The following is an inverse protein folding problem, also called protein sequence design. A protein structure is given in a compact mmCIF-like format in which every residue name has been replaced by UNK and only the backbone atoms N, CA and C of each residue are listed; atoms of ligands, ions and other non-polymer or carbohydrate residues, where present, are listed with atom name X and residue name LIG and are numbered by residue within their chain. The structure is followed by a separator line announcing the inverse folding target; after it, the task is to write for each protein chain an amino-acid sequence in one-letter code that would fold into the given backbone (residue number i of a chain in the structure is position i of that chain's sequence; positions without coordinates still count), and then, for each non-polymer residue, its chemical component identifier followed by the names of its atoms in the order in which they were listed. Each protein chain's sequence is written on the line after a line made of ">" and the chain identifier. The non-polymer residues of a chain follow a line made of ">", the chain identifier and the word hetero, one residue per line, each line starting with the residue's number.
data_IF_027061064523
#
_entry.id   IF_027061064523
#
_cell.length_a   1.000
_cell.length_b   1.000
_cell.length_c   1.000
_cell.angle_alpha   90.00
_cell.angle_beta   90.00
_cell.angle_gamma   90.00
#
_symmetry.space_group_name_H-M   'P 1'
#
loop_
_entity.id
_entity.type
_entity.pdbx_description
1 polymer ?
#
# COMPACT_ATOMS: atom_id res chain seq x y z
N UNK A 1 -5.32 -3.38 -31.90
CA UNK A 1 -6.42 -3.95 -31.23
C UNK A 1 -5.28 -4.53 -30.27
N UNK A 2 -5.72 -4.66 -28.71
CA UNK A 2 -4.63 -5.70 -27.96
C UNK A 2 -5.39 -7.20 -27.37
N UNK A 3 -5.20 -8.17 -27.40
CA UNK A 3 -5.71 -9.06 -26.69
C UNK A 3 -5.52 -8.72 -25.35
N UNK A 4 -6.22 -8.75 -24.75
CA UNK A 4 -6.68 -8.43 -23.43
C UNK A 4 -5.66 -9.71 -22.69
N UNK A 5 -6.11 -11.06 -22.82
CA UNK A 5 -5.76 -12.39 -22.36
C UNK A 5 -4.55 -12.29 -22.26
N UNK A 6 -3.60 -11.92 -23.31
CA UNK A 6 -1.84 -12.10 -23.75
C UNK A 6 -1.30 -10.80 -22.47
N UNK A 7 -2.26 -9.75 -22.20
CA UNK A 7 -1.83 -9.08 -21.35
C UNK A 7 -1.33 -9.67 -19.51
N UNK A 8 -2.65 -9.85 -20.12
CA UNK A 8 -2.99 -10.77 -17.87
C UNK A 8 -1.72 -11.95 -18.56
N UNK A 9 -1.38 -12.86 -19.21
CA UNK A 9 -0.50 -13.94 -19.16
C UNK A 9 0.76 -13.03 -19.15
N UNK A 10 0.75 -12.10 -19.79
CA UNK A 10 1.92 -11.36 -19.62
C UNK A 10 2.55 -10.78 -17.98
N UNK A 11 1.16 -10.64 -17.46
CA UNK A 11 1.45 -9.86 -16.09
C UNK A 11 2.08 -10.62 -15.12
N UNK A 12 1.10 -11.82 -15.17
CA UNK A 12 1.42 -13.39 -14.33
C UNK A 12 2.94 -14.32 -14.71
N UNK A 13 3.34 -13.85 -15.59
CA UNK A 13 4.77 -14.45 -15.84
C UNK A 13 5.76 -14.01 -15.88
N UNK A 14 5.41 -12.41 -15.40
CA UNK A 14 6.84 -11.59 -15.55
C UNK A 14 6.58 -10.75 -14.24
N UNK A 15 5.37 -10.81 -12.84
CA UNK A 15 5.17 -10.08 -12.35
C UNK A 15 6.29 -10.99 -10.69
N UNK A 16 6.91 -10.46 -10.48
CA UNK A 16 7.02 -9.60 -9.94
C UNK A 16 7.61 -8.09 -10.21
N UNK A 17 8.45 -8.32 -11.47
CA UNK A 17 9.32 -7.42 -12.04
C UNK A 17 8.97 -7.14 -12.67
N UNK A 18 7.82 -6.82 -13.27
CA UNK A 18 6.99 -5.94 -14.50
C UNK A 18 5.54 -5.65 -13.44
N UNK A 19 4.99 -4.36 -13.52
CA UNK A 19 3.57 -3.83 -12.47
C UNK A 19 3.11 -2.96 -13.93
N UNK A 20 1.78 -2.55 -12.38
CA UNK A 20 0.96 -1.89 -13.20
C UNK A 20 0.46 -2.10 -14.73
N UNK A 21 0.46 -3.65 -15.02
CA UNK A 21 -0.14 -3.75 -16.63
C UNK A 21 -1.51 -4.20 -17.04
N UNK A 22 -2.12 -4.68 -15.47
CA UNK A 22 -3.70 -4.91 -15.40
C UNK A 22 -4.06 -4.45 -14.41
N UNK A 23 -5.12 -3.91 -14.43
CA UNK A 23 -6.06 -4.06 -12.82
C UNK A 23 -7.17 -5.09 -12.71
N UNK A 24 -6.77 -6.21 -11.96
CA UNK A 24 -7.54 -7.49 -12.12
C UNK A 24 -9.31 -6.68 -11.41
N UNK A 25 -9.06 -6.18 -10.48
CA UNK A 25 -9.94 -5.84 -9.76
C UNK A 25 -11.00 -5.07 -10.68
N UNK A 26 -11.05 -4.12 -11.57
CA UNK A 26 -11.80 -3.29 -12.51
C UNK A 26 -11.68 -4.05 -13.71
N UNK A 27 -10.61 -5.63 -14.30
CA UNK A 27 -10.48 -5.69 -15.44
C UNK A 27 -10.26 -4.87 -16.39
N UNK A 28 -9.22 -4.31 -16.27
CA UNK A 28 -8.76 -2.89 -17.16
C UNK A 28 -7.28 -3.26 -17.36
N UNK A 29 -7.27 -3.39 -18.88
CA UNK A 29 -5.68 -3.47 -19.51
C UNK A 29 -5.17 -1.81 -19.04
N UNK A 30 -3.77 -1.90 -18.28
CA UNK A 30 -3.14 -0.22 -18.01
C UNK A 30 -1.79 0.26 -18.73
N UNK A 31 -1.29 -0.79 -19.82
CA UNK A 31 -0.38 -0.21 -20.84
C UNK A 31 -0.59 0.46 -21.90
N UNK A 32 -2.31 0.38 -22.41
CA UNK A 32 -2.49 1.53 -23.63
C UNK A 32 -3.11 2.88 -22.91
N UNK A 33 -2.62 3.56 -24.08
CA UNK A 33 -2.91 4.90 -24.02
C UNK A 33 -4.29 5.01 -24.80
N UNK A 34 -5.30 5.91 -23.92
CA UNK A 34 -6.52 6.16 -25.07
C UNK A 34 -6.46 7.27 -25.74
N UNK A 35 -5.64 7.90 -25.84
CA UNK A 35 -5.57 9.05 -26.63
C UNK A 35 -5.05 8.70 -28.35
N UNK A 36 -5.17 9.57 -29.24
CA UNK A 36 -4.90 9.68 -30.71
C UNK A 36 -2.80 9.44 -30.55
N UNK A 37 -2.46 9.36 -30.03
CA UNK A 37 -0.98 9.14 -29.72
C UNK A 37 -0.51 7.86 -30.12
N UNK A 38 1.08 8.10 -30.83
CA UNK A 38 1.84 6.63 -31.77
C UNK A 38 2.02 5.80 -30.82
N UNK A 39 1.59 5.94 -29.71
CA UNK A 39 1.93 4.61 -28.37
C UNK A 39 0.62 3.46 -28.50
N UNK A 40 1.48 2.33 -28.85
CA UNK A 40 0.36 1.61 -29.07
C UNK A 40 0.24 0.41 -27.59
N UNK A 41 1.41 0.32 -26.84
CA UNK A 41 1.01 0.42 -25.86
C UNK A 41 2.68 0.50 -25.12
N UNK A 42 2.61 0.43 -23.53
CA UNK A 42 3.47 0.49 -22.73
C UNK A 42 3.75 -0.36 -21.37
N UNK A 43 4.94 -1.33 -21.17
CA UNK A 43 5.16 -2.40 -20.04
C UNK A 43 5.98 -1.58 -19.01
N UNK A 44 6.39 -1.52 -17.88
CA UNK A 44 6.79 -0.82 -16.72
C UNK A 44 7.25 -2.53 -16.14
N UNK A 45 8.23 -1.90 -15.52
CA UNK A 45 9.29 -3.24 -14.85
C UNK A 45 11.01 -2.63 -15.02
N UNK A 46 11.78 -3.23 -14.43
CA UNK A 46 13.21 -3.31 -13.65
C UNK A 46 14.09 -3.68 -14.47
N UNK A 47 13.75 -5.05 -15.28
CA UNK A 47 15.13 -5.25 -15.91
C UNK A 47 14.74 -5.33 -17.96
N UNK A 48 15.36 -4.83 -18.40
CA UNK A 48 15.14 -4.81 -20.11
C UNK A 48 15.08 -6.79 -20.73
N UNK A 49 15.83 -7.02 -20.74
CA UNK A 49 15.04 -8.02 -21.06
C UNK A 49 14.33 -9.24 -20.28
N UNK A 50 13.48 -8.69 -19.28
CA UNK A 50 11.87 -9.12 -18.61
C UNK A 50 11.18 -8.24 -20.12
N UNK A 51 11.23 -6.84 -19.96
CA UNK A 51 10.38 -5.98 -21.01
C UNK A 51 10.34 -6.63 -22.36
N UNK A 52 11.32 -7.23 -22.75
CA UNK A 52 11.53 -7.34 -24.30
C UNK A 52 10.64 -8.61 -24.82
N UNK A 53 10.64 -9.49 -23.55
CA UNK A 53 9.28 -10.39 -23.53
C UNK A 53 7.82 -9.77 -24.51
N UNK A 54 7.43 -8.99 -23.74
CA UNK A 54 6.30 -8.06 -24.08
C UNK A 54 5.97 -8.41 -25.54
N UNK A 55 7.33 -7.99 -26.33
CA UNK A 55 6.96 -8.13 -27.86
C UNK A 55 6.20 -9.54 -28.44
N UNK A 56 7.01 -10.82 -27.82
CA UNK A 56 6.64 -11.76 -27.68
C UNK A 56 5.51 -12.60 -27.40
N UNK A 57 5.20 -11.66 -25.98
CA UNK A 57 4.27 -12.39 -25.39
C UNK A 57 2.61 -12.01 -25.59
N UNK A 58 2.93 -10.54 -25.65
CA UNK A 58 1.27 -9.10 -25.90
C UNK A 58 0.78 -9.41 -27.33
N UNK A 59 -0.35 -10.03 -27.60
CA UNK A 59 -0.85 -9.80 -29.28
C UNK A 59 -1.34 -9.01 -29.13
N UNK A 60 -0.89 -8.15 -30.46
CA UNK A 60 -1.97 -6.78 -30.88
C UNK A 60 -2.05 -7.05 -32.55
N UNK A 61 -3.13 -6.48 -32.86
CA UNK A 61 -3.79 -6.51 -34.21
C UNK A 61 -3.00 -5.93 -35.09
N UNK A 62 -2.48 -4.81 -35.01
CA UNK A 62 -1.69 -4.40 -35.96
C UNK A 62 -0.14 -4.41 -35.33
N UNK A 63 1.15 -4.65 -35.82
CA UNK A 63 2.00 -4.47 -35.60
C UNK A 63 3.20 -3.52 -35.40
N UNK A 64 3.63 -3.60 -33.98
CA UNK A 64 4.45 -2.45 -33.39
C UNK A 64 6.14 -1.67 -35.01
N UNK A 65 5.34 -1.22 -35.25
CA UNK A 65 6.15 -0.62 -36.18
C UNK A 65 7.84 -0.34 -35.68
N UNK A 66 7.67 0.43 -34.45
CA UNK A 66 9.09 0.44 -33.39
C UNK A 66 9.00 -0.09 -31.95
N UNK A 67 9.57 -0.46 -31.46
CA UNK A 67 9.87 -0.19 -29.75
C UNK A 67 11.30 0.41 -29.29
N UNK A 68 11.39 1.27 -27.96
CA UNK A 68 12.40 1.93 -27.62
C UNK A 68 12.01 1.40 -25.88
N UNK A 69 13.10 1.03 -25.26
CA UNK A 69 13.27 1.00 -23.60
C UNK A 69 14.09 2.58 -23.26
N UNK A 70 12.82 2.57 -22.28
CA UNK A 70 13.33 4.15 -21.65
C UNK A 70 13.68 3.90 -20.19
N UNK A 71 14.77 4.30 -19.58
CA UNK A 71 15.07 4.39 -18.25
C UNK A 71 13.87 5.83 -17.51
N UNK A 72 13.10 5.60 -16.59
CA UNK A 72 12.66 6.57 -16.44
C UNK A 72 12.01 6.67 -14.68
N UNK A 73 11.75 7.91 -14.32
CA UNK A 73 11.88 8.47 -12.96
C UNK A 73 10.20 7.84 -12.39
N UNK A 74 9.75 6.73 -13.38
CA UNK A 74 8.07 6.21 -13.40
C UNK A 74 8.48 5.42 -11.76
N UNK A 75 7.12 4.99 -10.93
CA UNK A 75 6.84 4.66 -10.13
C UNK A 75 8.03 4.63 -9.08
N UNK A 76 8.83 5.87 -8.61
CA UNK A 76 9.79 6.07 -7.83
C UNK A 76 9.37 6.59 -6.39
N UNK A 77 7.98 7.70 -6.34
CA UNK A 77 7.60 8.70 -5.77
C UNK A 77 8.41 9.59 -5.42
N UNK A 78 9.44 10.21 -6.75
CA UNK A 78 10.52 11.22 -6.54
C UNK A 78 9.53 12.49 -6.16
N UNK A 79 8.72 12.89 -6.37
CA UNK A 79 8.45 13.89 -5.96
C UNK A 79 7.15 13.60 -4.63
N UNK A 80 7.13 12.31 -4.05
CA UNK A 80 6.10 12.89 -2.52
C UNK A 80 7.50 12.14 -1.62
N UNK A 81 8.73 12.51 -1.49
CA UNK A 81 9.64 11.27 -0.70
C UNK A 81 10.05 12.23 0.20
N UNK A 82 9.49 13.41 0.01
CA UNK A 82 10.36 14.79 1.53
C UNK A 82 8.99 14.27 2.37
N UNK A 83 9.63 14.53 3.84
CA UNK A 83 8.74 14.33 4.76
C UNK A 83 8.70 16.16 5.35
N UNK A 84 7.70 16.78 5.41
CA UNK A 84 6.83 18.06 5.75
C UNK A 84 5.81 17.80 7.00
N UNK A 85 6.57 18.57 7.76
CA UNK A 85 5.18 19.30 8.91
C UNK A 85 3.91 20.08 8.04
N UNK A 86 3.00 19.77 8.68
CA UNK A 86 1.73 20.41 8.09
C UNK A 86 1.62 22.00 7.41
N UNK A 87 2.20 22.47 8.79
CA UNK A 87 2.79 24.42 8.67
C UNK A 87 3.44 24.79 7.45
N UNK A 88 4.39 23.24 6.90
CA UNK A 88 5.17 24.36 5.90
C UNK A 88 4.67 23.60 4.77
N UNK A 89 3.53 22.99 4.32
CA UNK A 89 2.56 22.59 3.33
C UNK A 89 2.32 23.96 2.32
N UNK A 90 2.90 24.32 1.19
CA UNK A 90 2.64 25.41 -0.09
C UNK A 90 1.30 24.66 -1.09
N UNK A 91 0.85 25.38 -1.29
CA UNK A 91 0.09 24.86 -2.65
C UNK A 91 1.01 24.53 -3.69
N UNK A 92 0.81 23.29 -4.86
CA UNK A 92 1.53 22.42 -5.43
C UNK A 92 2.71 21.58 -5.09
N UNK A 93 2.89 21.43 -3.25
CA UNK A 93 3.67 20.24 -3.04
C UNK A 93 3.15 19.74 -2.55
N UNK A 94 4.49 18.40 -3.48
CA UNK A 94 4.16 16.42 -2.82
C UNK A 94 5.41 16.36 -2.02
N UNK A 95 4.74 15.84 -0.57
CA UNK A 95 5.05 15.89 0.43
C UNK A 95 4.78 13.93 1.10
N UNK A 96 5.43 13.89 1.52
CA UNK A 96 4.76 12.69 3.08
C UNK A 96 4.36 14.02 4.56
N UNK A 97 3.48 13.82 4.87
CA UNK A 97 3.25 14.13 6.20
C UNK A 97 2.39 13.41 7.10
N UNK A 98 2.83 13.11 8.20
CA UNK A 98 2.19 12.47 9.65
C UNK A 98 1.36 13.02 10.36
N UNK A 99 0.54 12.59 11.00
CA UNK A 99 -0.45 12.41 11.79
C UNK A 99 -1.44 12.21 13.16
N UNK A 100 -2.10 12.70 13.63
CA UNK A 100 -3.22 12.40 14.15
C UNK A 100 -4.69 12.47 13.24
N UNK A 101 -5.40 11.33 12.87
CA UNK A 101 -6.48 11.88 12.36
C UNK A 101 -7.45 12.25 13.58
N UNK A 102 -7.87 13.55 13.41
CA UNK A 102 -8.87 14.37 14.21
C UNK A 102 -10.70 14.28 14.03
N UNK A 103 -10.50 13.88 12.43
CA UNK A 103 -11.83 13.80 12.20
C UNK A 103 -11.89 12.70 10.73
N UNK A 104 -12.80 12.33 10.20
CA UNK A 104 -13.04 11.36 9.42
C UNK A 104 -14.60 11.85 8.79
N UNK A 105 -14.47 11.86 7.54
CA UNK A 105 -15.87 11.98 6.86
C UNK A 105 -16.22 11.93 5.76
N UNK A 106 -17.35 10.85 5.02
CA UNK A 106 -17.54 10.86 3.95
C UNK A 106 -18.43 11.53 3.43
N UNK A 107 -17.82 12.43 2.11
CA UNK A 107 -18.77 13.76 1.14
C UNK A 107 -19.64 12.67 0.36
N UNK A 108 -20.84 13.73 -0.40
CA UNK A 108 -21.15 13.49 -1.69
C UNK A 108 -20.13 12.99 -2.43
N UNK A 109 -20.48 12.08 -3.19
CA UNK A 109 -19.60 11.61 -4.70
C UNK A 109 -18.68 10.05 -4.09
N UNK A 110 -18.90 9.77 -3.29
CA UNK A 110 -18.33 9.04 -2.11
C UNK A 110 -16.69 9.45 -2.46
N UNK A 111 -16.38 10.58 -1.83
CA UNK A 111 -15.24 10.79 -1.56
C UNK A 111 -14.76 10.97 0.59
N UNK A 112 -13.81 10.53 0.86
CA UNK A 112 -13.34 10.51 2.37
C UNK A 112 -12.20 12.08 2.54
N UNK A 113 -12.75 12.97 3.44
CA UNK A 113 -12.20 14.05 4.27
C UNK A 113 -11.25 13.64 5.05
N UNK A 114 -10.18 13.58 5.44
CA UNK A 114 -9.76 13.21 6.82
C UNK A 114 -9.19 14.40 7.39
N UNK A 115 -9.13 14.77 8.11
CA UNK A 115 -8.58 16.09 8.84
C UNK A 115 -7.36 15.44 9.99
N UNK A 116 -6.31 15.71 9.62
CA UNK A 116 -4.69 15.15 9.68
C UNK A 116 -4.34 16.63 10.44
N UNK A 117 -3.99 16.09 11.78
CA UNK A 117 -2.94 17.33 12.72
C UNK A 117 -1.55 16.49 13.13
N UNK A 118 -0.70 17.18 13.18
CA UNK A 118 0.69 16.96 13.73
C UNK A 118 1.00 18.48 14.85
N UNK A 119 2.21 18.76 15.48
CA UNK A 119 2.43 19.10 16.53
C UNK A 119 2.33 20.91 15.79
N UNK A 120 2.53 21.38 14.36
CA UNK A 120 2.22 22.19 13.91
C UNK A 120 1.05 22.94 13.23
N UNK A 121 0.32 22.16 12.55
CA UNK A 121 -1.17 22.59 12.02
C UNK A 121 -2.09 21.12 11.53
N UNK A 122 -3.10 21.33 11.27
CA UNK A 122 -4.09 20.26 10.73
C UNK A 122 -4.21 20.75 9.28
N UNK A 123 -4.57 19.48 8.41
CA UNK A 123 -4.82 20.09 6.96
C UNK A 123 -5.96 18.58 6.79
N UNK A 124 -6.99 19.31 5.27
CA UNK A 124 -7.77 18.03 5.29
C UNK A 124 -7.03 17.21 4.09
N UNK A 125 -7.28 16.27 4.41
CA UNK A 125 -6.43 15.44 3.23
C UNK A 125 -7.48 14.66 2.83
N UNK A 126 -7.71 14.58 1.33
CA UNK A 126 -8.83 14.01 0.69
C UNK A 126 -8.40 12.74 -0.25
N UNK A 127 -9.54 12.08 0.01
CA UNK A 127 -8.87 10.45 -0.77
C UNK A 127 -10.31 10.24 -1.36
N UNK A 128 -10.07 10.78 -3.02
CA UNK A 128 -11.35 10.51 -3.49
C UNK A 128 -11.80 9.25 -4.29
N UNK A 129 -13.11 9.08 -4.82
CA UNK A 129 -13.40 8.17 -5.25
C UNK A 129 -12.79 6.98 -6.39
N UNK A 130 -11.99 7.48 -7.40
CA UNK A 130 -10.89 7.48 -8.11
C UNK A 130 -10.29 6.52 -7.79
N UNK A 131 -9.56 6.60 -6.35
CA UNK A 131 -8.56 5.68 -5.73
C UNK A 131 -8.97 4.58 -5.00
N UNK A 132 -10.35 3.72 -5.82
CA UNK A 132 -11.47 3.07 -5.40
C UNK A 132 -10.70 2.17 -4.42
N UNK A 133 -9.94 1.32 -4.60
CA UNK A 133 -9.37 0.25 -3.24
C UNK A 133 -9.11 0.99 -1.83
N UNK A 134 -8.32 2.47 -1.93
CA UNK A 134 -7.69 2.44 -0.86
C UNK A 134 -9.06 3.83 -0.23
N UNK A 135 -9.65 4.13 -0.84
CA UNK A 135 -10.88 4.32 -0.29
C UNK A 135 -12.17 3.55 0.71
N UNK A 136 -11.99 2.38 -0.14
CA UNK A 136 -12.61 1.60 0.86
C UNK A 136 -11.70 0.82 2.07
N UNK A 137 -10.59 1.08 1.97
CA UNK A 137 -9.42 0.89 3.32
C UNK A 137 -10.03 1.96 4.41
N UNK A 138 -9.74 3.02 3.86
CA UNK A 138 -9.57 4.15 4.60
C UNK A 138 -11.13 3.96 5.44
N UNK A 139 -11.70 3.63 5.36
CA UNK A 139 -12.88 3.63 6.06
C UNK A 139 -12.71 2.78 7.49
N UNK A 140 -11.91 1.85 7.76
CA UNK A 140 -11.47 1.29 8.69
C UNK A 140 -10.77 1.93 9.66
N UNK A 141 -10.34 3.54 9.20
CA UNK A 141 -9.45 4.72 10.15
C UNK A 141 -10.06 4.81 11.10
N UNK A 142 -9.97 5.38 12.40
CA UNK A 142 -10.69 6.37 13.49
C UNK A 142 -9.93 7.55 14.14
N UNK A 143 -10.72 8.42 14.05
CA UNK A 143 -10.30 9.05 15.45
C UNK A 143 -9.60 8.69 16.66
N UNK A 144 -7.74 9.63 16.00
CA UNK A 144 -6.80 8.84 17.05
C UNK A 144 -6.14 8.07 16.73
N UNK A 145 -5.80 7.70 15.30
CA UNK A 145 -5.11 7.22 14.45
C UNK A 145 -4.25 7.79 14.10
N UNK A 146 -2.36 6.74 14.10
CA UNK A 146 -1.77 7.70 13.88
C UNK A 146 -1.28 7.33 12.38
N UNK A 147 -1.27 7.96 11.35
CA UNK A 147 -1.20 7.60 10.15
C UNK A 147 0.26 8.61 9.51
N UNK A 148 1.03 8.19 8.15
CA UNK A 148 1.37 8.66 7.21
C UNK A 148 0.73 8.92 6.12
N UNK A 149 1.17 9.82 5.15
CA UNK A 149 0.30 10.09 4.14
C UNK A 149 1.40 10.66 3.42
N UNK A 150 1.76 9.91 1.68
CA UNK A 150 1.96 10.86 0.65
C UNK A 150 1.18 11.63 -0.04
N UNK A 151 0.91 12.41 -0.95
CA UNK A 151 0.15 13.06 -1.40
C UNK A 151 0.47 14.83 -2.18
N UNK A 152 -0.22 15.48 -2.47
CA UNK A 152 -0.01 16.76 -3.38
C UNK A 152 -1.27 17.71 -2.69
N UNK A 153 -0.73 18.68 -2.45
CA UNK A 153 -1.51 19.93 -1.98
C UNK A 153 -1.77 20.48 -2.85
N UNK A 154 -3.63 20.63 -3.02
CA UNK A 154 -4.21 21.19 -4.14
C UNK A 154 -5.06 21.81 -3.47
N UNK A 155 -5.43 23.07 -4.51
CA UNK A 155 -6.39 23.94 -3.31
C UNK A 155 -7.38 24.20 -4.52
N UNK A 156 -8.48 24.42 -3.80
CA UNK A 156 -10.28 24.57 -4.16
C UNK A 156 -10.57 25.59 -3.64
N UNK A 157 -11.32 26.14 -4.56
CA UNK A 157 -12.14 27.55 -4.16
C UNK A 157 -11.65 28.35 -2.82
N UNK A 158 -10.02 28.64 -3.00
CA UNK A 158 -9.21 29.24 -1.85
C UNK A 158 -8.67 28.16 -1.03
N UNK A 159 -9.35 27.21 -0.39
CA UNK A 159 -9.19 25.81 0.62
C UNK A 159 -7.91 24.75 -0.21
N UNK A 160 -7.32 24.56 1.12
CA UNK A 160 -5.64 24.07 0.30
C UNK A 160 -6.21 22.44 0.85
N UNK A 161 -6.08 21.46 0.22
CA UNK A 161 -6.22 20.31 0.57
C UNK A 161 -4.93 19.22 0.23
N UNK A 162 -4.54 18.38 0.70
CA UNK A 162 -3.84 17.21 0.76
C UNK A 162 -4.15 16.15 0.08
N UNK A 163 -4.45 15.83 -1.11
CA UNK A 163 -4.83 14.56 -2.24
C UNK A 163 -4.10 13.63 -2.08
N UNK A 164 -4.32 12.78 -1.66
CA UNK A 164 -3.88 11.06 -0.56
C UNK A 164 -3.73 10.61 -1.76
N UNK A 165 -2.62 10.28 -2.67
CA UNK A 165 -1.61 8.75 -3.22
C UNK A 165 -2.00 7.66 -2.59
N UNK A 166 -1.33 7.65 -1.23
CA UNK A 166 -0.96 6.60 -0.44
C UNK A 166 -0.76 6.90 0.84
N UNK A 167 -1.19 5.73 1.68
CA UNK A 167 -0.94 6.27 3.45
C UNK A 167 -0.14 4.96 3.58
N UNK A 168 0.51 5.57 4.56
CA UNK A 168 1.20 4.67 5.55
C UNK A 168 0.22 4.38 7.01
N UNK A 169 -0.02 2.99 8.19
CA UNK A 169 -0.52 3.00 8.79
C UNK A 169 0.42 2.26 9.84
N UNK A 170 0.63 2.88 11.10
CA UNK A 170 0.94 1.55 11.84
C UNK A 170 0.18 1.82 13.16
N UNK A 171 -0.43 0.79 13.20
CA UNK A 171 -1.71 0.23 14.01
C UNK A 171 -0.89 0.11 15.47
N UNK A 172 -1.62 1.46 16.34
CA UNK A 172 -1.07 1.74 17.90
C UNK A 172 -1.68 -0.03 18.31
N UNK A 173 -0.61 -0.65 19.23
CA UNK A 173 -0.82 -1.68 19.78
C UNK A 173 -2.19 -2.20 19.99
N UNK A 174 -3.19 -3.41 19.57
CA UNK A 174 -4.22 -3.92 20.62
C UNK A 174 -3.51 -4.38 21.86
N UNK A 175 -3.42 -4.08 23.07
CA UNK A 175 -3.25 -4.55 24.31
C UNK A 175 -4.37 -5.29 24.37
N UNK A 176 -4.00 -6.88 24.28
CA UNK A 176 -5.34 -7.98 24.63
C UNK A 176 -4.33 -8.47 25.47
N UNK A 177 -5.50 -7.99 26.84
CA UNK A 177 -5.31 -8.71 28.00
C UNK A 177 -6.00 -10.49 27.80
N UNK A 178 -4.61 -11.51 27.73
CA UNK A 178 -5.46 -12.86 27.89
C UNK A 178 -5.61 -13.22 29.41
N UNK A 179 -6.62 -14.06 29.57
CA UNK A 179 -7.01 -14.69 30.16
C UNK A 179 -5.96 -15.55 31.09
N UNK A 180 -5.18 -15.50 32.00
CA UNK A 180 -4.16 -16.61 32.19
C UNK A 180 -5.08 -18.06 32.11
N UNK A 181 -4.29 -18.77 31.90
CA UNK A 181 -4.28 -20.39 31.60
C UNK A 181 -3.80 -21.18 32.70
N UNK A 182 -4.44 -22.31 33.18
CA UNK A 182 -4.38 -23.45 33.95
C UNK A 182 -3.17 -23.87 33.50
N UNK A 183 -1.98 -23.85 34.41
CA UNK A 183 -0.63 -24.40 34.49
C UNK A 183 -0.87 -25.79 34.26
N UNK A 184 -2.25 -26.41 34.64
CA UNK A 184 -2.39 -28.04 34.90
C UNK A 184 -2.90 -28.65 33.65
N UNK A 185 -4.01 -27.66 33.21
CA UNK A 185 -5.38 -28.29 32.00
C UNK A 185 -5.32 -27.15 31.10
N UNK A 186 -5.01 -26.01 31.12
CA UNK A 186 -4.87 -24.91 30.15
C UNK A 186 -6.32 -24.21 29.86
N UNK A 187 -7.15 -24.40 30.96
CA UNK A 187 -8.32 -23.48 30.80
C UNK A 187 -7.76 -22.38 31.42
N UNK A 188 -8.87 -21.05 31.06
CA UNK A 188 -9.07 -20.04 31.42
C UNK A 188 -8.86 -19.89 32.96
N UNK A 189 -8.53 -19.25 33.71
CA UNK A 189 -8.69 -19.15 35.08
C UNK A 189 -9.15 -17.39 35.19
N UNK A 190 -10.54 -17.55 35.86
CA UNK A 190 -11.34 -16.64 36.17
C UNK A 190 -10.75 -15.71 37.78
N UNK A 191 -11.20 -15.05 37.68
CA UNK A 191 -10.63 -14.09 39.08
C UNK A 191 -11.76 -14.28 40.35
N UNK A 192 -11.22 -14.43 41.26
CA UNK A 192 -12.05 -14.71 42.65
C UNK A 192 -11.49 -13.92 43.74
N UNK A 193 -11.24 -12.41 43.33
CA UNK A 193 -10.60 -11.40 44.47
C UNK A 193 -9.17 -11.04 43.96
N UNK A 194 -9.02 -9.96 45.12
CA UNK A 194 -7.40 -9.47 44.85
C UNK A 194 -7.07 -10.85 45.29
N UNK A 195 -5.94 -11.09 44.05
CA UNK A 195 -4.48 -11.71 43.91
C UNK A 195 -4.78 -13.52 43.53
N UNK A 196 -6.48 -13.87 43.55
CA UNK A 196 -6.79 -15.11 43.60
C UNK A 196 -7.36 -15.39 41.96
N UNK A 197 -6.82 -16.46 41.52
CA UNK A 197 -7.52 -17.11 40.41
C UNK A 197 -7.76 -18.54 40.30
N UNK A 198 -8.60 -18.88 39.92
CA UNK A 198 -9.48 -19.87 39.86
C UNK A 198 -10.15 -20.82 38.73
N UNK A 199 -9.71 -22.16 38.65
CA UNK A 199 -9.65 -22.63 37.26
C UNK A 199 -11.15 -23.82 37.99
N UNK A 200 -12.11 -23.77 36.90
CA UNK A 200 -13.60 -24.30 37.02
C UNK A 200 -12.82 -25.73 36.49
N UNK A 201 -11.92 -26.34 36.21
CA UNK A 201 -12.08 -27.61 35.30
C UNK A 201 -11.14 -28.60 36.23
N UNK A 202 -10.14 -27.49 36.95
CA UNK A 202 -9.32 -28.26 38.32
C UNK A 202 -9.57 -27.84 39.44
N UNK A 203 -10.85 -27.52 39.61
CA UNK A 203 -11.10 -26.91 41.08
C UNK A 203 -10.24 -26.49 41.99
N UNK A 204 -9.56 -25.60 41.20
CA UNK A 204 -8.43 -24.84 42.32
C UNK A 204 -7.85 -23.61 42.08
N UNK A 205 -7.18 -23.07 43.32
CA UNK A 205 -6.80 -21.68 43.07
C UNK A 205 -5.32 -21.45 42.93
N UNK A 206 -5.44 -20.30 42.77
CA UNK A 206 -3.84 -19.88 42.51
C UNK A 206 -3.41 -18.27 42.59
N UNK A 207 -2.60 -18.54 43.95
CA UNK A 207 -2.42 -17.17 44.71
C UNK A 207 -1.47 -16.06 43.81
N UNK A 208 -1.08 -15.25 43.49
CA UNK A 208 -0.25 -14.44 43.18
C UNK A 208 0.13 -14.82 41.87
N UNK A 209 -0.76 -14.91 40.74
CA UNK A 209 -0.41 -15.01 39.64
C UNK A 209 -1.06 -13.44 38.99
N UNK A 210 -0.19 -12.71 39.43
CA UNK A 210 -0.24 -11.27 38.65
C UNK A 210 0.82 -10.82 37.72
N UNK A 211 1.16 -11.85 36.57
CA UNK A 211 1.67 -11.47 35.32
C UNK A 211 0.49 -11.66 34.50
N UNK A 212 -0.46 -9.87 34.19
CA UNK A 212 -1.59 -9.64 33.38
C UNK A 212 -0.26 -9.09 31.94
N UNK A 213 -0.28 -10.56 31.20
CA UNK A 213 0.65 -11.06 30.22
C UNK A 213 -0.17 -9.82 29.35
N UNK A 214 0.57 -8.74 29.21
CA UNK A 214 0.26 -7.55 28.17
C UNK A 214 0.94 -8.02 27.45
N UNK A 215 0.60 -8.75 25.81
CA UNK A 215 0.65 -9.07 24.99
C UNK A 215 0.70 -8.02 24.52
N UNK A 216 1.73 -7.47 23.84
CA UNK A 216 1.90 -6.14 22.38
C UNK A 216 1.84 -6.86 21.08
N UNK A 217 1.01 -6.20 20.46
CA UNK A 217 1.13 -6.82 18.86
C UNK A 217 2.46 -6.63 18.80
N UNK A 218 2.48 -6.95 17.10
CA UNK A 218 3.91 -7.03 16.18
C UNK A 218 3.54 -5.61 16.02
N UNK A 219 3.96 -4.40 16.27
CA UNK A 219 3.70 -2.93 15.12
C UNK A 219 3.96 -3.38 14.11
N UNK A 220 2.57 -3.67 13.03
CA UNK A 220 2.34 -4.31 11.76
C UNK A 220 1.99 -2.22 11.09
N UNK A 221 2.82 -1.67 10.77
CA UNK A 221 2.93 -1.19 9.91
C UNK A 221 2.44 -1.65 8.60
N UNK A 222 0.96 -0.93 7.66
CA UNK A 222 0.66 -1.65 6.90
C UNK A 222 0.46 -0.60 5.88
N UNK A 223 0.73 -0.74 4.71
CA UNK A 223 0.79 0.32 3.26
C UNK A 223 -0.85 0.37 3.05
N UNK A 224 -1.40 1.38 2.37
CA UNK A 224 -2.58 1.11 1.52
C UNK A 224 -2.40 2.17 0.42
N UNK A 225 -2.49 1.44 -0.72
CA UNK A 225 -2.48 2.08 -1.79
C UNK A 225 -3.50 1.72 -2.48
N UNK A 226 -4.12 2.55 -3.84
CA UNK A 226 -5.12 2.81 -4.34
C UNK A 226 -5.21 1.78 -5.40
N UNK A 227 -6.27 1.22 -5.90
CA UNK A 227 -6.75 0.70 -7.51
C UNK A 227 -5.62 0.74 -8.21
N UNK A 228 -4.95 -0.62 -9.11
CA UNK A 228 -4.55 0.14 -10.21
C UNK A 228 -4.46 0.64 -10.99
N UNK A 229 -5.33 1.15 -11.26
CA UNK A 229 -5.82 1.81 -12.35
C UNK A 229 -5.84 3.65 -12.36
N UNK A 230 -5.36 3.41 -11.03
CA UNK A 230 -6.08 4.74 -10.07
C UNK A 230 -4.21 5.50 -10.08
N UNK A 231 -3.31 4.38 -10.17
CA UNK A 231 -1.56 5.19 -10.41
C UNK A 231 -1.51 6.16 -10.61
N UNK A 232 -0.83 7.28 -10.54
CA UNK A 232 -0.11 8.21 -10.86
C UNK A 232 1.45 7.52 -12.00
N UNK A 233 1.93 8.25 -12.86
CA UNK A 233 3.05 7.91 -13.13
C UNK A 233 4.36 7.81 -12.10
N UNK A 234 4.48 8.48 -11.11
CA UNK A 234 5.59 8.36 -10.33
C UNK A 234 5.33 7.35 -9.25
N UNK A 235 4.42 6.98 -8.51
CA UNK A 235 3.74 6.56 -7.66
C UNK A 235 4.33 5.34 -7.50
N UNK A 236 4.77 4.97 -6.80
CA UNK A 236 5.73 3.36 -6.43
C UNK A 236 4.76 2.73 -6.08
N UNK A 237 4.68 1.65 -6.67
CA UNK A 237 3.66 0.68 -6.28
C UNK A 237 4.71 -0.38 -5.16
N UNK A 238 3.76 -1.08 -3.79
CA UNK A 238 4.48 -1.29 -2.92
C UNK A 238 5.02 -2.89 -2.63
N UNK A 239 4.85 -3.38 -4.16
CA UNK A 239 5.57 -5.01 -4.18
C UNK A 239 6.95 -4.40 -5.09
N UNK A 240 7.39 -3.11 -5.60
CA UNK A 240 8.26 -2.48 -6.07
C UNK A 240 9.73 -2.38 -4.96
N UNK A 241 8.57 -2.66 -3.85
CA UNK A 241 9.92 -2.04 -2.58
C UNK A 241 10.64 -3.29 -2.07
N UNK A 242 10.58 -4.24 -2.60
CA UNK A 242 11.05 -5.93 -2.16
C UNK A 242 12.12 -6.05 -3.22
N UNK A 243 11.78 -5.46 -4.37
CA UNK A 243 12.85 -5.85 -5.51
C UNK A 243 14.28 -4.79 -5.74
N UNK A 244 13.79 -3.85 -5.17
CA UNK A 244 15.10 -2.57 -5.13
C UNK A 244 15.71 -3.11 -4.03
N UNK A 245 16.93 -3.54 -4.40
CA UNK A 245 18.10 -4.03 -3.57
C UNK A 245 18.68 -2.65 -2.98
N UNK A 246 18.65 -2.82 -1.58
CA UNK A 246 19.51 -1.72 -1.12
C UNK A 246 21.34 -1.77 -1.78
N UNK A 247 21.43 -0.08 -1.88
CA UNK A 247 22.74 -0.27 -3.19
C UNK A 247 23.68 -0.75 -2.07
N UNK A 248 24.44 -1.74 -2.79
CA UNK A 248 25.86 -2.42 -2.37
C UNK A 248 25.80 -4.25 -2.30
N UNK A 249 24.68 -4.43 -2.35
CA UNK A 249 24.50 -6.51 -3.01
C UNK A 249 24.95 -6.79 -4.49
N UNK A 250 25.96 -6.99 -4.32
CA UNK A 250 26.27 -7.71 -6.19
C UNK A 250 25.38 -8.96 -5.78
N UNK A 251 24.76 -9.88 -6.85
CA UNK A 251 23.51 -9.99 -6.73
C UNK A 251 24.27 -11.42 -6.19
N UNK A 252 23.47 -12.84 -5.43
CA UNK A 252 23.50 -14.08 -5.88
C UNK A 252 23.99 -14.37 -7.04
N UNK A 253 24.87 -14.34 -7.39
CA UNK A 253 25.09 -15.64 -8.68
C UNK A 253 23.69 -16.61 -8.98
N UNK A 254 22.79 -16.51 -8.85
CA UNK A 254 21.62 -17.33 -8.84
C UNK A 254 21.39 -17.82 -10.20
N UNK A 255 21.59 -19.23 -10.12
CA UNK A 255 21.22 -20.34 -11.09
C UNK A 255 19.36 -19.81 -11.50
N UNK A 256 19.31 -19.01 -12.25
CA UNK A 256 17.82 -19.18 -12.70
C UNK A 256 17.91 -18.36 -13.75
N UNK A 257 18.53 -18.85 -15.06
CA UNK A 257 18.32 -18.37 -16.44
C UNK A 257 17.77 -19.20 -17.55
N UNK A 258 17.87 -20.74 -17.08
CA UNK A 258 17.72 -22.06 -17.88
C UNK A 258 16.09 -22.70 -17.86
N UNK A 259 15.57 -22.54 -17.03
CA UNK A 259 14.10 -22.84 -16.98
C UNK A 259 13.50 -22.05 -17.50
N UNK A 260 13.20 -21.20 -17.71
CA UNK A 260 12.66 -20.10 -19.02
C UNK A 260 12.73 -19.42 -20.54
N UNK A 261 13.54 -20.87 -20.56
CA UNK A 261 14.58 -20.98 -22.44
C UNK A 261 13.71 -21.85 -23.69
N UNK A 262 12.40 -22.68 -22.30
CA UNK A 262 11.78 -23.61 -23.55
C UNK A 262 10.08 -23.38 -23.32
N UNK A 263 9.51 -22.54 -24.13
CA UNK A 263 8.42 -22.44 -24.28
C UNK A 263 8.57 -20.99 -25.37
#
# INVERSE_FOLDING_TARGET
>A
MIDINTVIEFDMRTSPYTFLNYDYENQKQLITPHGLDPVLYGVRGEYPEILLKALKIIRVGEPPTHFTIFRTNQATDAHARMLKTISMLRIYDCAEICGIIKQLKMLPGPHIAINICDNTSCITAMVYRETGKLLREVQQFKEGDTICVRGCVKQHKGILSFNVEKIYACTSEKIYTIKPRCPLCGSPLKSKGKNILYCQGCNREFHDLFSKYEQYSKLECKVFEPSPAAFHHLMMPFQRLFIRRPRGVVPPSTPILEEFTNV
#
